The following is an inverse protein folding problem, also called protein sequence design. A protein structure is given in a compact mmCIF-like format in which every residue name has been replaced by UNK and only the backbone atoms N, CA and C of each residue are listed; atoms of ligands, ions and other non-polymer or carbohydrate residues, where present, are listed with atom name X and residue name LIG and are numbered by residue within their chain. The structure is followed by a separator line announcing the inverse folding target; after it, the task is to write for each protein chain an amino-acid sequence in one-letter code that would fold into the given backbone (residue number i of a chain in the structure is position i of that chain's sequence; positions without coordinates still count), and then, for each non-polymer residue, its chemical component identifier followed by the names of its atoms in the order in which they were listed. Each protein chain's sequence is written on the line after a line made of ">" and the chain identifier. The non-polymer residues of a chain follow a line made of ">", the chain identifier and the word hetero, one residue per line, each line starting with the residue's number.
data_IF_299261652821
#
_entry.id   IF_299261652821
#
_cell.length_a   1.000
_cell.length_b   1.000
_cell.length_c   1.000
_cell.angle_alpha   90.00
_cell.angle_beta   90.00
_cell.angle_gamma   90.00
#
_symmetry.space_group_name_H-M   'P 1'
#
loop_
_entity.id
_entity.type
_entity.pdbx_description
1 polymer ?
#
# COMPACT_ATOMS: atom_id res chain seq x y z
N UNK A 1 -9.50 -30.31 25.80
CA UNK A 1 -11.11 -30.62 25.60
C UNK A 1 -11.09 -31.95 24.92
N UNK A 2 -10.27 -31.93 23.90
CA UNK A 2 -10.09 -33.69 23.11
C UNK A 2 -9.60 -34.40 23.83
N UNK A 3 -8.47 -34.23 24.63
CA UNK A 3 -8.07 -35.43 25.66
C UNK A 3 -8.93 -35.54 26.80
N UNK A 4 -9.66 -34.57 27.47
CA UNK A 4 -10.47 -35.33 28.52
C UNK A 4 -11.71 -35.78 27.89
N UNK A 5 -12.27 -35.89 26.80
CA UNK A 5 -12.88 -36.62 25.85
C UNK A 5 -12.86 -38.21 25.87
N UNK A 6 -11.15 -37.91 25.76
CA UNK A 6 -11.01 -39.24 25.32
C UNK A 6 -10.79 -40.53 27.38
N UNK A 7 -10.90 -39.44 27.92
CA UNK A 7 -10.79 -40.28 29.49
C UNK A 7 -11.91 -40.13 29.76
N UNK A 8 -13.27 -40.10 29.36
CA UNK A 8 -14.92 -40.57 29.59
C UNK A 8 -14.86 -41.62 29.26
N UNK A 9 -15.45 -42.99 30.34
CA UNK A 9 -15.57 -44.04 30.59
C UNK A 9 -16.77 -44.80 30.27
N UNK A 10 -17.95 -43.53 30.29
CA UNK A 10 -18.97 -43.84 30.76
C UNK A 10 -19.74 -43.15 29.16
N UNK A 11 -20.37 -44.31 28.32
CA UNK A 11 -20.60 -44.41 27.32
C UNK A 11 -22.24 -43.72 26.65
N UNK A 12 -23.16 -43.59 27.54
CA UNK A 12 -24.08 -42.43 28.09
C UNK A 12 -23.43 -40.93 27.60
N UNK A 13 -23.05 -40.50 28.88
CA UNK A 13 -21.84 -39.55 28.62
C UNK A 13 -21.21 -38.94 27.41
N UNK A 14 -20.56 -39.79 26.51
CA UNK A 14 -20.20 -39.85 25.62
C UNK A 14 -21.21 -39.91 23.99
N UNK A 15 -22.24 -40.32 23.99
CA UNK A 15 -23.43 -40.23 23.40
C UNK A 15 -23.65 -38.65 23.55
N UNK A 16 -24.35 -38.39 24.74
CA UNK A 16 -25.08 -36.95 25.22
C UNK A 16 -23.73 -35.72 24.60
N UNK A 17 -22.22 -35.82 24.76
CA UNK A 17 -21.26 -34.87 24.32
C UNK A 17 -21.23 -34.91 22.78
N UNK A 18 -21.65 -36.36 22.19
CA UNK A 18 -21.81 -36.42 20.61
C UNK A 18 -22.82 -35.63 19.51
N UNK A 19 -24.15 -35.43 20.47
CA UNK A 19 -24.89 -34.90 20.52
C UNK A 19 -25.08 -33.80 20.69
N UNK A 20 -24.67 -32.74 21.50
CA UNK A 20 -24.91 -31.60 21.93
C UNK A 20 -23.31 -30.98 21.52
N UNK A 21 -22.64 -31.61 20.21
CA UNK A 21 -21.54 -31.38 20.02
C UNK A 21 -22.19 -31.30 18.29
N UNK A 22 -22.80 -32.24 17.63
CA UNK A 22 -23.57 -31.96 16.70
C UNK A 22 -24.41 -30.42 16.36
N UNK A 23 -25.31 -30.44 17.57
CA UNK A 23 -26.66 -29.54 17.22
C UNK A 23 -25.95 -28.11 17.46
N UNK A 24 -24.44 -28.02 18.05
CA UNK A 24 -23.89 -26.73 18.19
C UNK A 24 -22.87 -26.85 17.08
N UNK A 25 -22.74 -27.53 16.25
CA UNK A 25 -21.87 -27.74 14.88
C UNK A 25 -20.55 -27.02 15.30
N UNK A 26 -19.89 -27.43 16.58
CA UNK A 26 -18.70 -26.79 17.34
C UNK A 26 -17.19 -27.13 15.91
N UNK A 27 -17.60 -28.21 14.91
CA UNK A 27 -16.54 -28.23 13.74
C UNK A 27 -16.41 -27.02 13.19
N UNK A 28 -17.57 -27.07 12.64
CA UNK A 28 -17.95 -25.70 11.89
C UNK A 28 -17.85 -23.96 12.44
N UNK A 29 -17.77 -23.68 13.86
CA UNK A 29 -17.37 -23.00 14.49
C UNK A 29 -15.74 -22.50 14.65
N UNK A 30 -15.25 -23.63 14.64
CA UNK A 30 -13.67 -23.56 14.85
C UNK A 30 -12.99 -23.37 13.93
N UNK A 31 -13.39 -23.87 12.97
CA UNK A 31 -13.31 -22.75 11.16
C UNK A 31 -13.64 -21.67 10.75
N UNK A 32 -14.95 -21.48 11.35
CA UNK A 32 -15.48 -20.14 10.69
C UNK A 32 -15.06 -19.16 11.78
N UNK A 33 -14.93 -19.08 13.52
CA UNK A 33 -14.23 -17.98 14.16
C UNK A 33 -12.71 -17.39 13.18
N UNK A 34 -12.03 -18.12 13.30
CA UNK A 34 -10.61 -17.67 13.34
C UNK A 34 -10.79 -16.87 11.64
N UNK A 35 -11.69 -17.40 10.72
CA UNK A 35 -11.82 -16.78 9.09
C UNK A 35 -12.47 -15.16 9.70
N UNK A 36 -13.21 -15.27 10.21
CA UNK A 36 -14.22 -13.92 11.07
C UNK A 36 -13.45 -13.11 11.91
N UNK A 37 -12.45 -13.76 12.92
CA UNK A 37 -11.44 -12.69 13.43
C UNK A 37 -10.44 -12.03 12.42
N UNK A 38 -10.16 -13.08 11.22
CA UNK A 38 -9.06 -12.55 10.43
C UNK A 38 -9.99 -11.62 9.45
N UNK A 39 -10.80 -11.49 8.90
CA UNK A 39 -11.40 -10.88 8.29
C UNK A 39 -11.88 -9.30 8.78
N UNK A 40 -12.59 -9.74 10.41
CA UNK A 40 -12.66 -8.35 11.20
C UNK A 40 -11.07 -7.80 11.41
N UNK A 41 -10.24 -8.18 11.71
CA UNK A 41 -8.89 -7.63 11.74
C UNK A 41 -8.27 -6.85 10.36
N UNK A 42 -8.35 -7.53 9.22
CA UNK A 42 -8.20 -6.72 8.01
C UNK A 42 -8.67 -5.53 7.51
N UNK A 43 -10.34 -5.84 8.04
CA UNK A 43 -11.31 -4.55 7.81
C UNK A 43 -10.71 -3.43 9.00
N UNK A 44 -10.63 -3.92 10.47
CA UNK A 44 -10.03 -2.91 11.37
C UNK A 44 -8.67 -1.98 11.02
N UNK A 45 -8.16 -2.51 10.20
CA UNK A 45 -6.45 -2.38 9.76
C UNK A 45 -7.05 -1.61 8.47
N UNK A 46 -7.59 -1.68 7.46
CA UNK A 46 -8.24 -0.65 6.65
C UNK A 46 -8.46 0.61 6.79
N UNK A 47 -9.56 0.64 7.53
CA UNK A 47 -10.07 2.08 8.86
C UNK A 47 -9.01 2.32 9.17
N UNK A 48 -8.02 1.66 9.82
CA UNK A 48 -6.64 2.47 10.34
C UNK A 48 -5.78 3.13 9.25
N UNK A 49 -5.61 2.69 8.13
CA UNK A 49 -5.12 3.19 7.34
C UNK A 49 -5.83 4.44 6.28
N UNK A 50 -6.96 4.16 6.21
CA UNK A 50 -7.90 5.56 5.57
C UNK A 50 -7.73 6.64 6.96
N UNK A 51 -8.08 6.18 7.99
CA UNK A 51 -8.13 7.47 9.34
C UNK A 51 -6.15 8.01 8.99
N UNK A 52 -5.40 7.03 8.89
CA UNK A 52 -3.95 7.81 8.99
C UNK A 52 -3.81 8.01 7.30
N UNK A 53 -4.38 7.90 6.44
CA UNK A 53 -3.71 8.65 5.22
C UNK A 53 -5.05 10.12 5.03
N UNK A 54 -5.88 9.81 5.72
CA UNK A 54 -6.67 11.14 6.03
C UNK A 54 -6.13 12.63 7.09
N UNK A 55 -5.03 11.79 8.34
CA UNK A 55 -4.49 12.78 9.07
C UNK A 55 -3.78 13.08 8.39
N UNK A 56 -2.94 12.30 7.45
CA UNK A 56 -1.53 12.25 6.63
C UNK A 56 -1.88 13.60 5.71
N UNK A 57 -3.35 13.42 4.78
CA UNK A 57 -3.41 14.65 4.24
C UNK A 57 -3.68 16.03 5.43
N UNK A 58 -4.75 15.96 6.38
CA UNK A 58 -4.79 16.93 7.10
C UNK A 58 -3.51 17.54 7.93
N UNK A 59 -2.16 16.59 8.33
CA UNK A 59 -1.31 17.30 8.43
C UNK A 59 -0.64 18.03 7.51
N UNK A 60 -1.16 18.12 6.42
CA UNK A 60 -0.69 18.79 5.43
C UNK A 60 -0.91 20.43 5.65
N UNK A 61 -1.70 20.65 6.11
CA UNK A 61 -2.00 22.20 6.38
C UNK A 61 -0.86 22.84 8.21
N UNK A 62 -0.47 21.45 8.49
CA UNK A 62 0.07 22.54 9.73
C UNK A 62 1.56 22.90 9.63
N UNK A 63 2.36 23.28 9.01
CA UNK A 63 3.41 23.82 8.96
C UNK A 63 4.01 23.48 7.33
N UNK A 64 3.69 23.67 6.38
CA UNK A 64 4.14 23.91 5.19
C UNK A 64 4.43 24.90 4.88
N UNK A 65 5.65 25.53 4.67
CA UNK A 65 6.34 26.54 4.53
C UNK A 65 6.80 26.53 2.74
N UNK A 66 6.16 27.34 2.25
CA UNK A 66 6.84 27.63 0.38
C UNK A 66 8.34 27.87 0.83
N UNK A 67 8.94 27.58 0.03
CA UNK A 67 10.57 27.62 0.63
C UNK A 67 11.53 26.91 -1.16
N UNK A 68 12.30 27.59 -1.30
CA UNK A 68 13.14 27.38 -2.77
C UNK A 68 14.43 25.90 -2.33
N UNK A 69 13.50 25.14 -3.13
CA UNK A 69 14.01 23.72 -2.71
C UNK A 69 14.72 22.90 -4.63
N UNK A 70 15.78 22.37 -4.00
CA UNK A 70 16.91 21.50 -4.78
C UNK A 70 15.85 20.12 -5.11
N UNK A 71 15.13 20.37 -6.05
CA UNK A 71 14.08 19.20 -6.42
C UNK A 71 15.09 17.80 -6.67
N UNK A 72 16.15 18.02 -7.35
CA UNK A 72 16.99 16.80 -7.65
C UNK A 72 17.12 15.82 -6.31
N UNK A 73 17.86 16.55 -5.12
CA UNK A 73 18.38 16.35 -4.30
C UNK A 73 16.64 15.62 -3.29
N UNK A 74 15.78 16.46 -3.19
CA UNK A 74 14.17 15.67 -3.05
C UNK A 74 14.22 14.37 -3.62
N UNK A 75 14.40 13.92 -5.00
CA UNK A 75 14.50 12.94 -5.55
C UNK A 75 15.03 11.80 -5.06
N UNK A 76 16.88 12.36 -5.18
CA UNK A 76 17.18 11.22 -4.38
C UNK A 76 17.56 10.61 -3.02
N UNK A 77 16.95 11.64 -1.73
CA UNK A 77 16.81 11.45 -1.02
C UNK A 77 15.03 10.33 -0.71
N UNK A 78 14.15 10.33 -1.73
CA UNK A 78 13.09 9.68 -1.95
C UNK A 78 13.47 8.55 -2.15
N UNK A 79 14.17 8.69 -3.43
CA UNK A 79 14.96 7.13 -3.77
C UNK A 79 15.54 6.32 -2.71
N UNK A 80 16.40 6.63 -2.20
CA UNK A 80 17.00 5.75 -0.86
C UNK A 80 16.11 5.49 0.14
N UNK A 81 14.85 6.19 0.41
CA UNK A 81 14.25 5.63 1.72
C UNK A 81 13.13 4.52 0.54
N UNK A 82 12.75 4.93 -0.78
CA UNK A 82 11.67 3.37 -1.20
C UNK A 82 12.96 2.56 -1.78
N UNK A 83 13.78 2.51 -1.68
CA UNK A 83 15.00 1.57 -2.58
C UNK A 83 14.63 0.35 -2.08
N UNK A 84 14.42 -0.10 -0.69
CA UNK A 84 14.30 -1.48 -0.22
C UNK A 84 13.26 -2.24 -1.25
N UNK A 85 12.28 -1.09 -1.47
CA UNK A 85 10.57 -1.80 -3.15
C UNK A 85 11.57 -2.06 -3.90
N UNK A 86 12.28 -0.82 -4.32
CA UNK A 86 13.05 -0.98 -5.98
C UNK A 86 14.14 -2.23 -5.87
N UNK A 87 14.80 -2.19 -5.64
CA UNK A 87 16.21 -2.52 -5.81
C UNK A 87 15.97 -4.33 -6.60
N UNK A 88 14.86 -5.00 -6.14
CA UNK A 88 15.00 -6.18 -6.70
C UNK A 88 13.75 -6.16 -7.53
N UNK A 89 13.10 -5.21 -8.00
CA UNK A 89 12.48 -4.69 -8.68
C UNK A 89 12.53 -4.25 -10.46
N UNK A 90 13.70 -3.37 -9.73
CA UNK A 90 13.73 -2.31 -11.45
C UNK A 90 15.10 -1.95 -11.05
N UNK A 91 15.99 -1.35 -12.39
CA UNK A 91 16.75 -0.51 -12.72
C UNK A 91 16.42 1.19 -12.45
N UNK A 92 16.86 2.05 -11.79
CA UNK A 92 16.62 3.01 -12.01
C UNK A 92 17.69 4.30 -12.48
N UNK A 93 16.79 4.70 -13.95
CA UNK A 93 17.86 5.43 -14.44
C UNK A 93 17.31 6.66 -14.40
N UNK A 94 18.51 7.70 -14.13
CA UNK A 94 18.40 9.36 -13.96
C UNK A 94 18.72 10.12 -15.10
N UNK A 95 17.76 10.41 -15.87
CA UNK A 95 17.74 11.42 -16.87
C UNK A 95 17.39 13.10 -16.43
N UNK A 96 18.33 13.40 -15.41
CA UNK A 96 18.05 14.75 -15.05
C UNK A 96 18.87 15.85 -15.64
N UNK A 97 17.56 17.00 -15.93
CA UNK A 97 18.15 17.76 -16.62
C UNK A 97 18.11 19.50 -15.94
N UNK A 98 18.61 20.19 -16.42
CA UNK A 98 18.89 21.59 -15.45
C UNK A 98 17.32 21.92 -14.88
N UNK A 99 17.79 22.13 -13.83
CA UNK A 99 16.64 22.44 -12.77
C UNK A 99 17.18 23.66 -12.30
N UNK A 100 16.68 25.07 -11.98
CA UNK A 100 16.85 25.75 -11.06
C UNK A 100 15.83 25.71 -9.63
N UNK A 101 16.26 25.84 -8.60
CA UNK A 101 15.66 26.03 -7.40
C UNK A 101 13.41 26.14 -7.62
N UNK A 102 13.11 25.70 -7.50
CA UNK A 102 12.18 25.58 -7.37
C UNK A 102 11.03 25.72 -6.16
N UNK A 103 10.32 27.09 -5.91
CA UNK A 103 9.52 27.54 -4.65
C UNK A 103 7.92 26.05 -4.87
N UNK A 104 8.42 25.40 -4.04
CA UNK A 104 7.45 24.37 -3.51
C UNK A 104 7.66 23.85 -1.91
N UNK A 105 6.54 23.27 -1.64
CA UNK A 105 6.87 22.36 0.00
C UNK A 105 7.53 21.04 -0.45
N UNK A 106 8.45 20.92 -0.35
CA UNK A 106 9.36 20.18 -0.23
C UNK A 106 8.58 18.75 0.08
N UNK A 107 8.25 18.37 1.58
CA UNK A 107 7.20 17.37 2.22
C UNK A 107 6.04 16.92 0.87
N UNK A 108 5.44 17.25 0.40
CA UNK A 108 4.19 17.02 -0.59
C UNK A 108 5.05 16.81 -1.82
N UNK A 109 6.13 17.55 -2.67
CA UNK A 109 6.32 17.08 -3.77
C UNK A 109 7.27 15.45 -3.30
N UNK A 110 7.90 15.33 -2.33
CA UNK A 110 8.59 14.01 -2.30
C UNK A 110 7.22 12.71 -1.59
N UNK A 111 6.60 13.34 -1.26
CA UNK A 111 5.47 12.21 -1.05
C UNK A 111 4.90 12.00 -2.50
N UNK A 112 4.97 12.79 -3.45
CA UNK A 112 4.10 12.47 -4.85
C UNK A 112 5.02 11.31 -5.35
N UNK A 113 6.58 11.61 -5.24
CA UNK A 113 7.38 11.25 -6.09
C UNK A 113 7.63 9.94 -5.29
N UNK A 114 7.47 10.09 -3.99
CA UNK A 114 7.31 8.39 -2.95
C UNK A 114 6.15 7.53 -3.66
N UNK A 115 5.19 8.21 -4.09
CA UNK A 115 4.22 7.78 -4.35
C UNK A 115 3.84 7.17 -5.73
N UNK A 116 4.68 7.53 -6.55
CA UNK A 116 4.32 7.60 -8.24
C UNK A 116 6.00 6.37 -7.69
N UNK A 117 7.12 5.91 -7.50
CA UNK A 117 8.05 5.76 -7.53
C UNK A 117 7.31 4.01 -7.22
N UNK A 118 6.76 3.72 -5.69
CA UNK A 118 6.51 2.42 -5.43
C UNK A 118 5.71 2.12 -5.90
N UNK A 119 4.39 2.73 -6.70
CA UNK A 119 3.80 2.25 -8.08
C UNK A 119 4.34 1.68 -8.88
N UNK A 120 5.57 2.50 -9.75
CA UNK A 120 5.93 1.92 -10.45
C UNK A 120 6.74 0.40 -10.33
N UNK A 121 7.00 -0.12 -8.75
CA UNK A 121 7.76 -1.23 -8.63
C UNK A 121 6.99 -2.10 -8.29
N UNK A 122 5.61 -1.32 -8.15
CA UNK A 122 4.31 -3.01 -7.81
C UNK A 122 4.10 -2.94 -9.07
N UNK A 123 3.85 -1.99 -10.47
CA UNK A 123 3.75 -2.63 -11.45
C UNK A 123 4.57 -3.30 -12.27
N UNK A 124 5.66 -3.52 -12.06
CA UNK A 124 6.60 -4.48 -12.43
C UNK A 124 6.52 -5.83 -12.01
N UNK A 125 6.44 -6.62 -12.83
CA UNK A 125 6.14 -8.33 -12.44
C UNK A 125 7.39 -8.93 -12.22
N UNK A 126 8.50 -8.44 -13.14
CA UNK A 126 10.14 -9.67 -12.57
C UNK A 126 10.73 -8.37 -12.41
N UNK A 127 11.71 -8.21 -13.46
CA UNK A 127 12.90 -7.38 -13.32
C UNK A 127 12.76 -5.97 -14.40
N UNK A 128 12.50 -4.81 -14.31
CA UNK A 128 12.26 -3.88 -14.95
C UNK A 128 13.27 -2.73 -15.18
N UNK A 129 12.49 -1.47 -15.48
CA UNK A 129 13.28 -0.08 -15.08
C UNK A 129 12.28 0.88 -15.24
N UNK A 130 12.96 2.22 -14.20
CA UNK A 130 12.10 3.14 -13.80
C UNK A 130 12.90 4.16 -14.39
N UNK A 131 12.44 5.41 -15.16
CA UNK A 131 13.40 6.46 -15.55
C UNK A 131 12.96 7.49 -14.80
N UNK A 132 13.78 8.27 -14.53
CA UNK A 132 12.97 9.73 -13.70
C UNK A 132 13.93 10.45 -14.78
N UNK A 133 12.72 11.29 -15.19
CA UNK A 133 12.92 12.78 -15.90
C UNK A 133 13.10 14.23 -14.84
N UNK A 134 13.78 14.98 -15.52
CA UNK A 134 13.56 16.22 -15.01
C UNK A 134 13.71 17.63 -15.90
N UNK A 135 13.34 18.37 -15.92
CA UNK A 135 13.41 19.66 -16.90
C UNK A 135 12.60 20.88 -16.66
N UNK A 136 12.74 21.71 -17.41
CA UNK A 136 12.10 22.72 -17.68
C UNK A 136 11.29 23.23 -18.88
N UNK A 137 10.13 22.83 -19.12
CA UNK A 137 9.55 23.22 -20.46
C UNK A 137 8.19 24.57 -20.03
N UNK A 138 8.40 25.31 -20.87
CA UNK A 138 7.44 26.42 -20.80
C UNK A 138 7.55 27.53 -19.63
N UNK A 139 8.32 27.40 -19.06
CA UNK A 139 8.66 27.54 -17.99
C UNK A 139 8.38 27.35 -16.34
N UNK A 140 7.90 25.85 -16.52
CA UNK A 140 7.14 24.92 -15.61
C UNK A 140 8.58 23.90 -15.61
N UNK A 141 9.06 23.89 -14.17
CA UNK A 141 9.67 22.56 -13.87
C UNK A 141 8.97 21.30 -14.06
N UNK A 142 9.63 20.03 -14.50
CA UNK A 142 8.74 18.93 -14.54
C UNK A 142 8.70 17.96 -13.48
N UNK A 143 8.53 16.85 -13.65
CA UNK A 143 9.24 15.67 -12.74
C UNK A 143 8.29 14.57 -13.99
N UNK A 144 9.01 13.95 -14.56
CA UNK A 144 8.69 12.63 -15.51
C UNK A 144 9.11 11.15 -14.97
N UNK A 145 8.04 10.08 -14.20
CA UNK A 145 8.32 8.87 -13.85
C UNK A 145 8.04 8.13 -15.14
N UNK A 146 8.37 7.24 -15.67
CA UNK A 146 8.29 6.11 -16.80
C UNK A 146 8.68 4.74 -15.67
N UNK A 147 7.81 4.08 -16.29
CA UNK A 147 8.47 2.45 -15.88
C UNK A 147 7.83 1.78 -17.23
N UNK A 148 7.96 0.68 -17.59
CA UNK A 148 7.82 -0.74 -18.35
C UNK A 148 7.28 -1.78 -17.56
N UNK A 149 6.27 -1.51 -16.85
CA UNK A 149 5.48 -2.10 -15.76
C UNK A 149 3.84 -2.95 -16.92
N UNK A 150 2.93 -3.16 -16.10
CA UNK A 150 2.15 -3.56 -17.53
C UNK A 150 0.96 -2.34 -17.16
N UNK A 151 1.28 -1.43 -16.75
CA UNK A 151 0.59 0.12 -17.41
C UNK A 151 -1.13 0.01 -16.56
N UNK A 152 -1.96 1.11 -17.14
CA UNK A 152 -3.10 1.31 -16.69
C UNK A 152 -3.94 0.86 -17.81
N UNK A 153 -5.08 0.60 -17.54
CA UNK A 153 -6.02 0.21 -18.79
C UNK A 153 -6.94 1.58 -19.02
N UNK A 154 -6.64 1.86 -19.94
CA UNK A 154 -7.49 3.14 -20.61
C UNK A 154 -8.85 3.47 -19.66
N UNK A 155 -9.63 2.43 -19.63
CA UNK A 155 -10.85 3.33 -18.69
C UNK A 155 -10.78 3.12 -17.01
N UNK A 156 -9.08 2.81 -16.80
CA UNK A 156 -8.82 3.44 -15.37
C UNK A 156 -8.56 4.45 -15.36
N UNK A 157 -7.49 4.98 -16.50
CA UNK A 157 -6.95 6.24 -16.33
C UNK A 157 -7.66 7.72 -15.78
N UNK A 158 -8.75 7.62 -15.66
CA UNK A 158 -9.60 8.52 -15.44
C UNK A 158 -9.98 8.46 -13.83
N UNK A 159 -10.26 7.47 -13.44
CA UNK A 159 -10.20 6.93 -11.99
C UNK A 159 -9.38 7.23 -11.03
N UNK A 160 -7.52 6.95 -11.59
CA UNK A 160 -6.63 6.36 -10.77
C UNK A 160 -6.46 7.89 -9.92
N UNK A 161 -7.17 9.30 -9.82
CA UNK A 161 -7.04 10.22 -9.49
C UNK A 161 -7.56 10.78 -8.53
N UNK A 162 -9.09 9.74 -8.42
CA UNK A 162 -10.11 9.83 -7.61
C UNK A 162 -10.07 9.41 -6.18
N UNK A 163 -10.22 9.70 -5.36
CA UNK A 163 -9.82 9.85 -3.44
C UNK A 163 -10.34 7.99 -2.98
N UNK A 164 -9.49 7.74 -2.81
CA UNK A 164 -9.51 6.29 -2.53
C UNK A 164 -9.76 4.79 -3.39
N UNK A 165 -9.55 5.50 -4.75
CA UNK A 165 -9.44 4.47 -5.97
C UNK A 165 -8.17 3.88 -6.16
N UNK A 166 -8.53 2.08 -5.79
CA UNK A 166 -7.33 1.23 -6.12
C UNK A 166 -7.64 0.23 -6.64
N UNK A 167 -7.06 -0.95 -7.50
CA UNK A 167 -7.45 -1.42 -7.83
C UNK A 167 -6.42 -2.85 -7.54
N UNK A 168 -6.02 -2.54 -6.48
CA UNK A 168 -4.80 -3.54 -5.88
C UNK A 168 -5.87 -3.96 -4.44
N UNK A 169 -5.58 -5.53 -3.70
CA UNK A 169 -6.64 -5.68 -3.17
C UNK A 169 -6.49 -5.33 -1.42
N UNK A 170 -7.43 -5.45 -1.20
CA UNK A 170 -8.07 -4.88 0.51
C UNK A 170 -6.66 -4.86 1.22
N UNK A 171 -6.23 -3.55 1.88
CA UNK A 171 -4.96 -3.80 2.65
C UNK A 171 -3.82 -3.80 2.20
N UNK A 172 -3.97 -3.53 0.68
CA UNK A 172 -2.14 -3.28 -0.29
C UNK A 172 -2.65 -2.07 -1.06
N UNK A 173 -3.21 -1.29 -1.30
CA UNK A 173 -3.55 -0.11 -1.46
C UNK A 173 -3.08 0.87 -1.00
N UNK A 174 -2.70 2.21 -1.72
CA UNK A 174 -2.52 3.11 -0.80
C UNK A 174 -2.83 4.07 -1.31
#
# INVERSE_FOLDING_TARGET
>A
YKQAEASVSDSAALARIRSLKADLDIDYLKEDIPNLMRESRDGIQRVRKIVQDLKDFSRVDARQEWESVDLHAGIDSTLNIVNNEIKYKAEVIREYGELPPVECIAAQINQVVMNLLVNAAHAIEEFGRIVIRTGVERDQAFIEIEDNGCGIPAHLQRQIFDPFFTTKPVGKGT
#
